data_IF_091707218243
#
_entry.id   IF_091707218243
#
_cell.length_a   1.000
_cell.length_b   1.000
_cell.length_c   1.000
_cell.angle_alpha   90.00
_cell.angle_beta   90.00
_cell.angle_gamma   90.00
#
_symmetry.space_group_name_H-M   'P 1'
#
loop_
_entity.id
_entity.type
_entity.pdbx_description
1 polymer ?
#
# COMPACT_ATOMS: atom_id res chain seq x y z
N UNK A 1 -3.75 -22.19 -37.01
CA UNK A 1 -2.97 -20.36 -37.09
C UNK A 1 -4.19 -19.78 -35.97
N UNK A 2 -5.42 -20.03 -35.77
CA UNK A 2 -6.02 -19.22 -34.95
C UNK A 2 -5.86 -19.53 -33.03
N UNK A 3 -5.30 -20.98 -32.82
CA UNK A 3 -4.99 -21.06 -31.35
C UNK A 3 -3.65 -20.26 -30.56
N UNK A 4 -2.70 -19.98 -31.93
CA UNK A 4 -2.17 -19.06 -31.02
C UNK A 4 -1.74 -17.60 -30.90
N UNK A 5 -2.98 -16.83 -31.99
CA UNK A 5 -3.78 -15.76 -31.49
C UNK A 5 -4.13 -15.09 -30.05
N UNK A 6 -4.44 -16.78 -29.43
CA UNK A 6 -5.18 -16.69 -27.80
C UNK A 6 -4.04 -16.75 -26.96
N UNK A 7 -3.07 -17.40 -27.43
CA UNK A 7 -2.30 -17.51 -25.98
C UNK A 7 -1.77 -16.31 -26.39
N UNK A 8 -1.23 -15.33 -26.75
CA UNK A 8 -0.25 -14.25 -26.75
C UNK A 8 -0.89 -13.34 -25.31
N UNK A 9 -2.12 -13.09 -25.84
CA UNK A 9 -2.60 -12.44 -24.73
C UNK A 9 -2.84 -11.93 -23.14
N UNK A 10 -2.81 -14.01 -23.58
CA UNK A 10 -2.85 -14.26 -22.13
C UNK A 10 -0.91 -14.71 -21.08
N UNK A 11 0.03 -15.09 -21.82
CA UNK A 11 0.94 -14.29 -22.25
C UNK A 11 1.11 -13.24 -21.55
N UNK A 12 0.66 -11.90 -21.91
CA UNK A 12 0.76 -10.77 -21.53
C UNK A 12 0.39 -10.42 -20.47
N UNK A 13 -0.94 -10.54 -19.94
CA UNK A 13 -1.43 -10.75 -18.64
C UNK A 13 -0.80 -11.67 -17.73
N UNK A 14 0.14 -12.73 -17.84
CA UNK A 14 0.57 -13.07 -16.76
C UNK A 14 2.28 -12.38 -16.86
N UNK A 15 2.60 -12.11 -17.92
CA UNK A 15 3.95 -11.12 -17.55
C UNK A 15 3.28 -9.85 -17.12
N UNK A 16 2.16 -8.86 -16.85
CA UNK A 16 2.15 -7.92 -16.05
C UNK A 16 2.02 -8.62 -14.94
N UNK A 17 1.52 -9.97 -14.39
CA UNK A 17 1.46 -10.21 -13.12
C UNK A 17 2.81 -10.41 -12.44
N UNK A 18 3.61 -11.11 -13.07
CA UNK A 18 4.88 -11.16 -12.29
C UNK A 18 5.86 -10.83 -12.75
N UNK A 19 6.01 -9.55 -13.76
CA UNK A 19 6.72 -8.68 -14.14
C UNK A 19 7.49 -8.04 -12.92
N UNK A 20 6.57 -7.10 -12.01
CA UNK A 20 6.82 -7.12 -10.83
C UNK A 20 7.65 -7.34 -9.94
N UNK A 21 7.64 -8.75 -9.49
CA UNK A 21 8.43 -9.17 -8.80
C UNK A 21 9.53 -10.21 -9.32
N UNK A 22 9.52 -9.84 -10.60
CA UNK A 22 11.31 -10.13 -11.42
C UNK A 22 12.33 -8.32 -11.31
N UNK A 23 11.51 -7.82 -11.44
CA UNK A 23 11.89 -6.61 -10.99
C UNK A 23 12.27 -5.93 -9.75
N UNK A 24 11.67 -6.50 -8.74
CA UNK A 24 12.11 -6.13 -7.08
C UNK A 24 12.99 -7.15 -6.99
N UNK A 25 13.61 -8.39 -7.52
CA UNK A 25 14.26 -9.13 -7.02
C UNK A 25 15.38 -8.98 -7.73
N UNK A 26 15.72 -8.20 -9.15
CA UNK A 26 16.85 -7.77 -9.78
C UNK A 26 17.37 -6.58 -9.02
N UNK A 27 16.73 -5.80 -9.23
CA UNK A 27 17.05 -4.36 -8.67
C UNK A 27 17.28 -3.79 -7.43
N UNK A 28 16.47 -5.26 -6.16
CA UNK A 28 16.77 -4.70 -4.18
C UNK A 28 18.21 -4.80 -4.24
N UNK A 29 18.84 -5.56 -4.53
CA UNK A 29 20.61 -5.59 -4.39
C UNK A 29 21.15 -4.36 -5.02
N UNK A 30 20.76 -3.80 -6.43
CA UNK A 30 21.79 -2.69 -7.10
C UNK A 30 21.15 -1.19 -6.22
N UNK A 31 19.79 -1.48 -5.85
CA UNK A 31 19.55 0.01 -5.26
C UNK A 31 20.09 -0.17 -3.78
N UNK A 32 19.82 -1.66 -3.60
CA UNK A 32 20.20 -1.47 -1.63
C UNK A 32 21.85 -0.55 -1.69
N UNK A 33 22.64 -1.17 -2.44
CA UNK A 33 23.84 -0.60 -2.34
C UNK A 33 24.21 0.75 -2.80
N UNK A 34 23.15 1.50 -3.49
CA UNK A 34 23.46 2.34 -3.94
C UNK A 34 22.98 3.58 -3.14
N UNK A 35 21.26 3.40 -2.72
CA UNK A 35 20.69 4.31 -1.69
C UNK A 35 21.65 4.19 -0.22
N UNK A 36 22.14 3.16 -0.06
CA UNK A 36 22.91 2.61 1.23
C UNK A 36 24.26 3.58 1.19
N UNK A 37 24.99 3.81 -0.07
CA UNK A 37 25.94 4.61 -0.31
C UNK A 37 25.98 5.96 -0.54
N UNK A 38 24.86 6.48 -1.17
CA UNK A 38 24.09 7.94 -1.58
C UNK A 38 23.50 8.60 0.31
N UNK A 39 22.88 7.27 0.80
CA UNK A 39 22.56 7.76 2.18
C UNK A 39 23.81 8.20 3.31
N UNK A 40 25.06 6.98 3.55
CA UNK A 40 25.76 7.37 4.21
C UNK A 40 26.46 8.45 3.64
N UNK A 41 26.83 9.32 2.23
CA UNK A 41 27.44 10.13 1.44
C UNK A 41 26.98 11.17 1.52
N UNK A 42 25.79 11.40 2.09
CA UNK A 42 24.59 12.71 2.61
C UNK A 42 24.17 12.91 3.67
N UNK A 43 24.56 12.94 4.55
CA UNK A 43 24.33 12.58 5.76
C UNK A 43 25.15 13.72 6.42
N UNK A 44 24.85 14.81 6.07
CA UNK A 44 25.44 16.20 6.62
C UNK A 44 24.47 17.17 7.47
N UNK A 45 23.48 16.93 7.10
CA UNK A 45 22.07 18.15 7.24
C UNK A 45 20.34 16.58 7.26
N UNK A 46 20.06 16.85 8.63
CA UNK A 46 18.70 16.66 9.06
C UNK A 46 17.46 16.93 8.13
N UNK A 47 17.24 15.13 7.72
CA UNK A 47 16.02 15.05 7.25
C UNK A 47 15.50 14.55 8.42
N UNK A 48 15.03 14.87 9.08
CA UNK A 48 13.62 14.95 10.38
C UNK A 48 12.34 15.37 9.92
N UNK A 49 11.74 14.46 9.72
CA UNK A 49 9.88 15.33 9.75
C UNK A 49 9.47 15.64 11.28
N UNK A 50 9.21 16.78 12.07
CA UNK A 50 9.09 16.80 12.93
C UNK A 50 8.45 15.98 13.88
N UNK A 51 6.92 14.83 12.77
CA UNK A 51 6.20 14.25 13.65
C UNK A 51 7.36 12.84 14.52
N UNK A 52 8.11 12.41 13.00
CA UNK A 52 9.60 11.82 13.34
C UNK A 52 10.27 11.66 14.05
N UNK A 53 10.55 13.08 14.72
CA UNK A 53 11.70 13.63 15.68
C UNK A 53 11.11 13.51 17.01
N UNK A 54 9.98 13.37 17.11
CA UNK A 54 8.69 13.62 18.50
C UNK A 54 8.86 11.75 19.20
N UNK A 55 8.38 11.32 17.93
CA UNK A 55 8.04 9.79 18.03
C UNK A 55 9.98 8.87 18.63
N UNK A 56 11.28 9.59 18.14
CA UNK A 56 12.24 9.34 18.38
C UNK A 56 12.52 9.64 19.89
N UNK A 57 11.77 10.62 20.02
CA UNK A 57 12.32 11.35 21.14
C UNK A 57 11.67 10.76 22.24
N UNK A 58 10.60 10.59 22.16
CA UNK A 58 9.34 9.44 23.12
C UNK A 58 10.08 7.98 23.48
N UNK A 59 10.49 7.35 22.12
CA UNK A 59 11.70 6.12 22.47
C UNK A 59 12.45 6.73 23.40
N UNK A 60 13.20 7.33 22.99
CA UNK A 60 14.59 7.80 23.86
C UNK A 60 13.71 8.17 25.56
N UNK A 61 13.35 8.84 25.42
CA UNK A 61 12.26 9.23 27.17
C UNK A 61 12.17 7.67 27.59
N UNK A 62 11.40 6.57 26.89
CA UNK A 62 10.72 5.63 27.82
C UNK A 62 11.82 4.83 28.04
N UNK A 63 13.18 4.98 27.13
CA UNK A 63 14.25 3.91 27.56
C UNK A 63 15.04 4.31 28.73
N UNK A 64 15.14 6.23 28.84
CA UNK A 64 15.12 6.70 29.60
C UNK A 64 14.76 6.21 31.05
N UNK A 65 13.21 6.02 31.18
CA UNK A 65 12.53 5.69 32.22
C UNK A 65 12.94 4.39 32.49
N UNK A 66 12.82 3.44 31.91
CA UNK A 66 13.18 2.17 32.10
C UNK A 66 14.48 1.99 32.90
N UNK A 67 15.29 2.41 32.18
CA UNK A 67 16.68 2.38 32.27
C UNK A 67 16.47 3.20 34.24
N UNK A 68 15.92 4.26 34.57
CA UNK A 68 15.87 4.63 35.80
C UNK A 68 14.86 4.08 36.98
N UNK A 69 13.62 3.42 36.42
CA UNK A 69 13.50 2.29 37.23
C UNK A 69 14.02 1.00 37.55
N UNK A 70 15.39 0.45 36.89
CA UNK A 70 15.85 -0.69 36.84
C UNK A 70 17.46 0.03 38.24
N UNK A 71 17.65 1.58 37.83
CA UNK A 71 18.55 2.20 39.01
C UNK A 71 18.05 2.21 39.85
N UNK A 72 16.48 2.66 40.35
CA UNK A 72 15.65 2.59 41.41
C UNK A 72 16.04 1.40 42.28
N UNK A 73 15.58 0.04 41.85
CA UNK A 73 15.36 -1.18 42.23
C UNK A 73 16.68 -1.94 42.65
N UNK A 74 18.06 -1.30 42.20
CA UNK A 74 19.46 -1.69 42.01
C UNK A 74 19.80 -0.62 42.65
N UNK A 75 20.09 -0.59 44.02
CA UNK A 75 20.58 0.48 45.24
C UNK A 75 22.21 -0.31 45.25
N UNK A 76 22.75 0.74 44.04
CA UNK A 76 24.53 0.60 44.10
C UNK A 76 25.26 2.39 43.36
N UNK A 77 26.06 2.04 43.70
CA UNK A 77 27.26 3.01 43.92
C UNK A 77 28.05 3.92 42.65
N UNK A 78 28.63 4.95 42.18
CA UNK A 78 29.16 5.93 41.63
C UNK A 78 29.96 5.76 39.97
N UNK A 79 30.64 4.16 40.87
CA UNK A 79 31.55 3.60 39.32
C UNK A 79 30.00 2.82 38.23
N UNK A 80 28.93 2.50 38.94
CA UNK A 80 28.02 2.16 38.19
C UNK A 80 27.56 3.11 37.58
N UNK A 81 27.38 4.26 37.53
CA UNK A 81 26.35 5.33 37.09
C UNK A 81 27.22 6.05 35.77
N UNK A 82 28.46 6.05 35.77
CA UNK A 82 29.57 5.57 34.37
C UNK A 82 29.29 4.58 33.50
N UNK A 83 29.05 3.71 34.05
CA UNK A 83 29.36 2.33 33.26
C UNK A 83 27.47 2.65 32.25
N UNK A 84 26.59 2.86 33.55
CA UNK A 84 25.06 3.02 33.00
C UNK A 84 24.95 4.15 31.67
N UNK A 85 25.79 5.37 31.90
CA UNK A 85 25.60 6.30 31.11
C UNK A 85 26.37 5.74 29.88
N UNK A 86 27.56 5.45 29.88
CA UNK A 86 28.44 4.61 28.47
C UNK A 86 27.02 3.17 27.67
N UNK A 87 26.62 2.65 28.31
CA UNK A 87 25.55 1.56 28.27
C UNK A 87 24.18 2.28 27.55
N UNK A 88 23.61 3.67 28.18
CA UNK A 88 22.77 4.22 27.41
C UNK A 88 23.23 5.01 26.25
N UNK A 89 24.33 5.48 25.60
CA UNK A 89 25.10 5.93 24.67
C UNK A 89 25.18 4.81 23.69
N UNK A 90 25.55 3.23 24.08
CA UNK A 90 25.44 2.56 23.25
C UNK A 90 24.36 2.10 22.73
N UNK A 91 23.14 1.87 23.58
CA UNK A 91 21.53 1.80 23.23
C UNK A 91 20.87 2.56 22.53
N UNK A 92 21.28 3.96 23.24
CA UNK A 92 20.71 5.22 21.37
C UNK A 92 21.49 4.99 20.60
N UNK A 93 22.63 4.63 20.67
CA UNK A 93 23.71 4.93 18.85
C UNK A 93 22.78 3.25 18.41
N UNK A 94 22.48 2.35 18.93
CA UNK A 94 22.20 1.29 18.54
C UNK A 94 20.58 1.39 17.95
N UNK A 95 19.49 2.18 17.85
CA UNK A 95 18.55 2.85 18.24
C UNK A 95 18.52 2.96 17.54
N UNK A 96 19.24 4.33 17.11
CA UNK A 96 19.20 5.47 16.01
C UNK A 96 19.47 4.46 14.29
N UNK A 97 20.90 3.53 14.87
CA UNK A 97 21.11 2.42 13.77
C UNK A 97 19.93 1.50 12.96
N UNK A 98 19.38 1.38 13.97
CA UNK A 98 17.93 -0.13 13.41
C UNK A 98 17.19 0.87 12.74
N UNK A 99 16.62 2.40 13.37
CA UNK A 99 15.66 3.52 12.98
C UNK A 99 16.30 3.64 11.34
N UNK A 100 17.39 4.25 11.43
CA UNK A 100 18.51 4.33 9.99
C UNK A 100 18.04 3.32 8.83
N UNK A 101 18.56 2.08 9.72
CA UNK A 101 18.24 1.51 8.70
C UNK A 101 16.90 0.67 8.14
N UNK A 102 15.73 0.37 9.20
CA UNK A 102 14.22 0.78 8.57
C UNK A 102 13.85 1.88 7.87
N UNK A 103 14.42 3.63 7.66
CA UNK A 103 14.41 4.20 6.87
C UNK A 103 14.89 3.83 5.30
N UNK A 104 16.23 3.81 5.32
CA UNK A 104 16.84 3.19 4.12
C UNK A 104 15.96 2.06 3.66
N UNK A 105 15.64 0.73 4.15
CA UNK A 105 14.67 0.06 3.75
C UNK A 105 13.22 0.39 3.15
N UNK A 106 12.57 1.58 3.70
CA UNK A 106 11.20 2.14 3.33
C UNK A 106 11.19 3.02 1.89
N UNK A 107 12.38 3.34 2.06
CA UNK A 107 12.76 4.20 0.84
C UNK A 107 12.94 3.65 -0.32
N UNK A 108 13.68 2.20 -0.32
CA UNK A 108 13.96 1.51 -1.42
C UNK A 108 12.49 0.56 -1.80
N UNK A 109 12.28 0.37 -0.74
CA UNK A 109 10.80 -0.36 -1.27
C UNK A 109 10.11 1.09 -1.84
N UNK A 110 9.98 1.92 -1.67
CA UNK A 110 9.09 2.54 -2.19
C UNK A 110 9.71 3.51 -3.50
N UNK A 111 11.14 3.71 -3.58
CA UNK A 111 11.80 3.69 -5.09
C UNK A 111 11.56 2.23 -6.31
N UNK A 112 12.34 1.16 -5.13
CA UNK A 112 11.69 -0.19 -6.26
C UNK A 112 10.52 -0.22 -6.53
N UNK A 113 8.87 0.62 -6.08
CA UNK A 113 7.68 0.44 -6.70
C UNK A 113 7.33 1.49 -7.52
N UNK A 114 8.13 2.59 -7.76
CA UNK A 114 7.72 3.22 -8.37
C UNK A 114 8.75 3.18 -10.05
N UNK A 115 9.89 2.45 -9.65
CA UNK A 115 10.71 1.76 -10.95
C UNK A 115 9.32 0.85 -11.48
N UNK A 116 8.62 -0.03 -10.93
CA UNK A 116 8.05 -1.05 -11.19
C UNK A 116 7.19 -0.53 -11.91
N UNK A 117 6.65 0.91 -11.61
CA UNK A 117 5.20 1.83 -12.09
C UNK A 117 5.37 1.91 -13.38
N UNK A 118 6.97 3.15 -13.44
CA UNK A 118 7.35 3.25 -14.91
C UNK A 118 7.23 1.96 -15.56
N UNK A 119 8.10 1.10 -15.49
CA UNK A 119 8.03 -0.15 -16.00
C UNK A 119 6.92 -1.07 -16.85
N UNK A 120 5.84 -0.97 -15.65
CA UNK A 120 4.61 -1.98 -15.90
C UNK A 120 4.03 -0.92 -17.01
N UNK A 121 4.27 0.46 -16.59
CA UNK A 121 3.60 1.84 -17.50
C UNK A 121 3.65 1.92 -18.71
N UNK A 122 5.20 1.56 -19.12
CA UNK A 122 6.07 1.55 -20.13
C UNK A 122 5.45 0.19 -20.89
N UNK A 123 5.79 -1.05 -20.47
CA UNK A 123 5.36 -2.44 -21.02
C UNK A 123 3.91 -2.10 -21.83
N UNK A 124 2.86 -1.30 -20.57
CA UNK A 124 1.34 -1.42 -20.94
C UNK A 124 1.39 -0.63 -22.01
N UNK A 125 2.09 0.84 -22.44
CA UNK A 125 1.70 1.92 -23.54
C UNK A 125 2.32 0.89 -24.91
N UNK A 126 3.21 -0.05 -24.92
CA UNK A 126 3.74 -0.88 -25.92
C UNK A 126 2.89 -1.82 -26.43
N UNK A 127 2.35 -2.62 -25.17
CA UNK A 127 1.37 -3.63 -25.35
C UNK A 127 0.02 -3.23 -25.54
N UNK A 128 -0.24 -2.56 -26.74
CA UNK A 128 -1.63 -1.59 -26.42
C UNK A 128 -2.33 -2.27 -27.46
N UNK A 129 -1.58 -3.44 -28.69
CA UNK A 129 -2.60 -4.52 -29.24
C UNK A 129 -3.01 -5.33 -28.52
N UNK A 130 -2.34 -6.21 -27.81
CA UNK A 130 -2.56 -7.47 -27.03
C UNK A 130 -3.63 -7.05 -25.64
N UNK A 131 -3.60 -5.36 -25.15
CA UNK A 131 -4.32 -5.07 -24.69
C UNK A 131 -6.04 -4.71 -24.99
N UNK A 132 -5.98 -4.26 -26.56
CA UNK A 132 -7.16 -4.59 -27.01
C UNK A 132 -7.86 -5.42 -27.28
N UNK A 133 -7.36 -6.33 -27.81
CA UNK A 133 -7.29 -8.25 -28.02
C UNK A 133 -8.19 -8.43 -26.55
N UNK A 134 -7.39 -8.15 -25.25
CA UNK A 134 -8.00 -8.72 -23.84
C UNK A 134 -9.21 -7.42 -23.55
N UNK A 135 -9.24 -6.62 -24.25
CA UNK A 135 -10.71 -5.86 -23.80
C UNK A 135 -12.02 -6.14 -24.99
N UNK A 136 -11.40 -6.51 -26.49
CA UNK A 136 -12.24 -7.21 -26.80
C UNK A 136 -12.77 -8.29 -26.38
N UNK A 137 -12.02 -9.37 -25.50
CA UNK A 137 -12.30 -10.64 -25.31
C UNK A 137 -12.97 -10.52 -24.06
N UNK A 138 -12.91 -9.52 -22.91
CA UNK A 138 -13.71 -9.34 -21.88
C UNK A 138 -14.63 -8.77 -22.48
N UNK A 139 -15.28 -7.78 -23.34
CA UNK A 139 -16.48 -7.24 -23.96
C UNK A 139 -17.11 -8.33 -24.45
N UNK A 140 -16.86 -9.37 -25.25
CA UNK A 140 -17.46 -10.59 -25.91
C UNK A 140 -18.02 -11.56 -24.48
N UNK A 141 -17.15 -11.77 -23.44
CA UNK A 141 -17.49 -12.64 -22.25
C UNK A 141 -18.64 -11.81 -21.33
N UNK A 142 -18.24 -10.23 -21.25
CA UNK A 142 -19.44 -9.78 -20.91
C UNK A 142 -20.45 -9.71 -21.64
N UNK A 143 -20.68 -9.26 -23.06
CA UNK A 143 -22.28 -9.57 -23.81
C UNK A 143 -22.28 -10.73 -23.68
N UNK A 144 -21.89 -11.97 -23.83
CA UNK A 144 -22.29 -12.93 -23.68
C UNK A 144 -23.02 -13.85 -22.46
N UNK A 145 -22.97 -13.01 -21.15
CA UNK A 145 -24.07 -13.13 -20.00
C UNK A 145 -25.18 -13.03 -20.42
N UNK A 146 -26.42 -13.78 -19.77
CA UNK A 146 -27.46 -13.28 -19.60
C UNK A 146 -27.60 -11.50 -18.79
N UNK A 147 -28.47 -11.12 -19.20
CA UNK A 147 -28.93 -9.91 -18.46
C UNK A 147 -29.23 -9.68 -16.88
N UNK A 148 -29.50 -11.16 -16.45
CA UNK A 148 -29.90 -11.63 -15.30
C UNK A 148 -28.57 -11.49 -14.33
N UNK A 149 -27.65 -11.91 -15.09
CA UNK A 149 -26.38 -12.48 -14.66
C UNK A 149 -25.54 -11.42 -14.27
N UNK A 150 -25.33 -10.14 -15.49
CA UNK A 150 -25.03 -9.22 -15.37
C UNK A 150 -25.45 -8.19 -14.35
N UNK A 151 -26.57 -8.12 -13.93
CA UNK A 151 -27.19 -7.68 -12.76
C UNK A 151 -26.54 -8.15 -11.37
N UNK A 152 -27.09 -9.27 -11.77
CA UNK A 152 -26.71 -9.69 -10.44
C UNK A 152 -25.03 -10.09 -10.58
N UNK A 153 -24.03 -10.09 -11.10
CA UNK A 153 -22.47 -9.94 -10.58
C UNK A 153 -22.22 -8.33 -10.46
N UNK A 154 -23.12 -7.32 -11.14
CA UNK A 154 -23.07 -6.08 -10.26
C UNK A 154 -23.29 -6.06 -9.32
N UNK A 155 -24.27 -6.42 -8.56
CA UNK A 155 -25.01 -6.27 -7.35
C UNK A 155 -24.29 -6.69 -6.81
N UNK A 156 -23.36 -8.29 -6.44
CA UNK A 156 -22.77 -8.90 -6.03
C UNK A 156 -21.17 -7.74 -5.94
N UNK A 157 -20.39 -7.71 -6.72
CA UNK A 157 -19.88 -6.61 -6.75
C UNK A 157 -19.57 -5.48 -5.87
N UNK A 158 -20.89 -4.79 -5.73
CA UNK A 158 -21.20 -3.67 -5.55
C UNK A 158 -21.49 -3.95 -4.23
N UNK A 159 -21.43 -5.04 -3.34
CA UNK A 159 -21.87 -5.44 -2.03
C UNK A 159 -20.93 -5.83 -1.34
N UNK A 160 -19.72 -6.90 -2.32
CA UNK A 160 -18.76 -7.25 -2.06
C UNK A 160 -17.26 -5.53 -1.57
N UNK A 161 -17.50 -4.64 -2.92
CA UNK A 161 -16.81 -3.51 -2.59
C UNK A 161 -17.28 -2.61 -1.58
N UNK A 162 -18.46 -2.38 -1.32
CA UNK A 162 -18.65 -1.54 0.08
C UNK A 162 -19.59 -2.20 0.91
N UNK A 163 -19.90 -3.51 1.06
CA UNK A 163 -20.68 -4.21 2.15
C UNK A 163 -19.14 -4.02 3.57
N UNK A 164 -18.55 -3.59 3.28
CA UNK A 164 -17.50 -3.30 4.36
C UNK A 164 -18.49 -2.41 5.52
N UNK A 165 -19.33 -3.25 6.41
CA UNK A 165 -20.30 -2.42 7.26
C UNK A 165 -19.93 -1.79 8.49
N UNK A 166 -18.57 -2.00 8.71
CA UNK A 166 -17.97 -1.92 9.89
C UNK A 166 -16.86 -1.09 9.49
N UNK A 167 -16.99 0.34 10.35
CA UNK A 167 -15.95 1.57 9.91
C UNK A 167 -14.53 0.90 10.94
N UNK A 168 -14.54 -0.45 11.87
CA UNK A 168 -13.26 -1.04 11.50
C UNK A 168 -12.75 -2.00 10.50
N UNK A 169 -13.32 -2.08 8.94
CA UNK A 169 -12.97 -2.93 8.29
C UNK A 169 -11.55 -1.91 7.30
N UNK A 170 -12.63 -0.73 7.22
CA UNK A 170 -12.03 0.45 6.62
C UNK A 170 -11.04 0.91 7.39
N UNK A 171 -10.31 1.44 8.59
CA UNK A 171 -9.57 1.17 9.71
C UNK A 171 -8.29 0.35 9.40
N UNK A 172 -8.54 -1.17 9.57
CA UNK A 172 -7.63 -1.70 9.15
C UNK A 172 -7.37 -1.82 7.50
N UNK A 173 -7.83 -1.58 7.12
CA UNK A 173 -7.41 -1.15 5.37
C UNK A 173 -6.27 0.07 5.35
N UNK A 174 -7.19 1.00 5.77
CA UNK A 174 -6.73 2.38 6.03
C UNK A 174 -4.71 2.30 6.53
N UNK A 175 -5.15 1.96 7.32
CA UNK A 175 -3.60 1.76 8.58
C UNK A 175 -2.76 0.83 7.55
N UNK A 176 -3.05 -0.39 6.90
CA UNK A 176 -2.27 -1.13 6.10
C UNK A 176 -1.52 -0.18 5.08
N UNK A 177 -2.37 0.44 5.00
CA UNK A 177 -1.54 1.25 3.51
C UNK A 177 -0.80 2.27 3.86
N UNK A 178 -1.29 2.87 4.75
CA UNK A 178 -0.86 4.17 6.10
C UNK A 178 0.63 3.67 6.61
N UNK A 179 0.70 2.57 7.18
CA UNK A 179 1.77 1.65 7.61
C UNK A 179 2.89 1.22 6.29
N UNK A 180 2.59 1.14 4.91
CA UNK A 180 3.19 0.77 3.73
C UNK A 180 4.07 2.09 3.26
N UNK A 181 3.00 2.70 3.41
CA UNK A 181 3.91 4.31 2.95
C UNK A 181 4.88 4.81 3.90
N UNK A 182 5.01 4.26 5.18
CA UNK A 182 5.56 4.82 6.15
C UNK A 182 5.10 6.26 6.80
N UNK A 183 4.09 6.39 6.56
CA UNK A 183 3.59 7.78 7.30
C UNK A 183 3.30 7.77 8.55
N UNK A 184 3.30 8.48 9.75
CA UNK A 184 2.93 8.78 10.98
C UNK A 184 1.78 8.64 11.23
N UNK A 185 1.55 7.25 11.93
CA UNK A 185 0.03 7.39 12.48
C UNK A 185 -0.66 8.55 13.50
N UNK A 186 -1.79 8.53 12.62
CA UNK A 186 -2.52 9.77 12.82
C UNK A 186 -3.67 9.49 13.10
N UNK A 187 -4.31 9.35 14.11
CA UNK A 187 -5.54 8.70 14.17
C UNK A 187 -6.82 9.93 13.83
N UNK A 188 -6.67 11.13 13.67
CA UNK A 188 -7.42 12.20 13.22
C UNK A 188 -7.95 12.16 11.20
N UNK A 189 -6.54 11.44 11.04
CA UNK A 189 -6.58 11.55 9.62
C UNK A 189 -6.90 10.86 9.45
N UNK A 190 -6.84 9.43 9.90
CA UNK A 190 -7.36 7.69 9.82
C UNK A 190 -9.11 7.65 9.76
N UNK A 191 -9.79 8.50 11.22
CA UNK A 191 -10.91 8.52 11.06
C UNK A 191 -11.42 9.34 10.53
N UNK A 192 -11.43 10.54 10.14
CA UNK A 192 -11.47 11.03 8.80
C UNK A 192 -11.59 10.63 7.48
N UNK A 193 -10.64 9.79 6.91
CA UNK A 193 -10.81 9.06 6.11
C UNK A 193 -11.17 7.90 6.08
N UNK A 194 -11.31 7.24 7.03
CA UNK A 194 -12.67 6.02 7.62
C UNK A 194 -13.82 6.42 7.06
N UNK A 195 -14.71 7.83 7.84
CA UNK A 195 -15.79 8.10 7.75
C UNK A 195 -16.28 9.00 6.66
N UNK A 196 -15.21 9.07 5.87
CA UNK A 196 -15.61 9.55 4.36
C UNK A 196 -15.12 8.89 2.91
N UNK A 197 -14.20 8.09 2.97
CA UNK A 197 -13.82 7.11 1.84
C UNK A 197 -14.76 6.26 1.77
N UNK A 198 -15.67 5.63 2.26
CA UNK A 198 -16.68 4.88 2.13
C UNK A 198 -17.88 5.48 1.21
N UNK A 199 -18.23 6.57 1.88
CA UNK A 199 -19.45 7.25 1.80
C UNK A 199 -19.14 7.94 0.08
N UNK A 200 -17.92 8.58 0.05
CA UNK A 200 -17.75 8.68 -1.34
C UNK A 200 -17.34 7.43 -2.74
N UNK A 201 -16.80 6.62 -2.03
CA UNK A 201 -16.77 4.69 -2.80
C UNK A 201 -17.85 4.84 -3.03
N UNK A 202 -19.17 4.67 -2.42
CA UNK A 202 -20.42 4.19 -2.14
C UNK A 202 -20.93 4.88 -3.39
N UNK A 203 -20.57 6.36 -3.25
CA UNK A 203 -21.78 7.03 -4.58
C UNK A 203 -21.35 7.18 -5.98
N UNK A 204 -19.71 7.21 -5.84
CA UNK A 204 -19.10 7.05 -7.23
C UNK A 204 -19.44 5.77 -7.84
N UNK A 205 -19.70 4.17 -6.97
CA UNK A 205 -19.68 2.88 -7.39
C UNK A 205 -21.28 2.70 -7.81
N UNK A 206 -22.19 3.61 -7.55
CA UNK A 206 -23.33 3.50 -7.31
C UNK A 206 -23.83 4.83 -8.63
N UNK A 207 -23.30 5.55 -9.31
CA UNK A 207 -23.47 6.47 -10.07
C UNK A 207 -22.68 6.11 -11.21
N UNK A 208 -21.51 4.85 -11.49
CA UNK A 208 -20.92 4.59 -12.52
C UNK A 208 -21.78 3.13 -12.80
N UNK A 209 -22.59 2.33 -12.11
CA UNK A 209 -23.21 1.48 -12.35
C UNK A 209 -24.50 2.02 -12.91
N UNK A 210 -25.10 3.06 -12.42
CA UNK A 210 -26.19 3.50 -13.04
C UNK A 210 -26.02 4.17 -14.75
N UNK A 211 -24.81 4.68 -14.70
CA UNK A 211 -24.50 4.74 -16.14
C UNK A 211 -24.30 4.16 -16.74
N UNK A 212 -23.71 3.06 -16.57
CA UNK A 212 -23.31 1.43 -17.04
C UNK A 212 -24.27 1.24 -17.41
N UNK A 213 -25.27 0.69 -16.92
CA UNK A 213 -26.18 -0.01 -17.03
C UNK A 213 -27.60 0.66 -17.90
N UNK A 214 -27.61 1.81 -18.00
CA UNK A 214 -28.30 2.58 -18.71
C UNK A 214 -27.41 2.80 -20.54
N UNK A 215 -25.94 2.42 -20.01
CA UNK A 215 -25.68 2.80 -21.85
C UNK A 215 -25.68 1.43 -22.44
N UNK A 216 -26.24 -0.33 -21.26
CA UNK A 216 -26.21 -1.19 -22.13
C UNK A 216 -27.43 -1.84 -22.28
N UNK A 217 -28.53 -1.64 -21.82
CA UNK A 217 -29.88 -1.52 -21.87
C UNK A 217 -30.80 -0.86 -20.99
N UNK A 218 -31.44 -0.48 -21.05
CA UNK A 218 -32.95 0.21 -20.02
C UNK A 218 -33.48 -1.07 -19.44
N UNK A 219 -33.51 -2.07 -19.81
CA UNK A 219 -34.13 -3.28 -19.07
C UNK A 219 -33.87 -3.70 -17.74
N UNK A 220 -31.88 -3.23 -18.22
CA UNK A 220 -31.27 -4.29 -17.14
C UNK A 220 -31.15 -2.99 -15.92
N UNK A 221 -31.88 -1.94 -15.87
CA UNK A 221 -31.46 -0.74 -14.98
C UNK A 221 -33.34 -1.36 -14.28
N UNK A 222 -34.12 -2.11 -14.46
CA UNK A 222 -35.49 -2.08 -14.22
C UNK A 222 -35.01 -3.66 -13.37
N UNK A 223 -34.04 -4.31 -14.09
CA UNK A 223 -33.85 -5.34 -13.15
C UNK A 223 -33.54 -4.93 -11.84
N UNK A 224 -31.87 -4.53 -12.21
CA UNK A 224 -31.09 -4.04 -11.17
C UNK A 224 -32.31 -3.47 -9.80
N UNK A 225 -32.62 -1.98 -10.04
CA UNK A 225 -33.60 -1.71 -9.22
C UNK A 225 -34.28 -2.81 -8.57
N UNK A 226 -35.35 -3.65 -9.35
CA UNK A 226 -36.12 -5.21 -8.55
C UNK A 226 -35.65 -6.11 -8.05
N UNK A 227 -34.21 -6.01 -8.01
CA UNK A 227 -33.13 -6.86 -7.26
C UNK A 227 -32.64 -6.23 -6.33
N UNK A 228 -32.49 -4.88 -5.84
CA UNK A 228 -31.94 -3.92 -4.46
C UNK A 228 -33.10 -3.46 -4.19
N UNK A 229 -34.20 -2.59 -4.58
CA UNK A 229 -35.52 -3.33 -3.44
C UNK A 229 -35.57 -4.31 -2.34
#
# INVERSE_FOLDING_TARGET
MAKKKAFTPLLYLASIVFLPWWISLSFQKSLESWVTNWWNTRQSETFLNDLEEKSILEKFIELEELLFLEEMIKEYSETHLQNLRIGIHKETIQLIKIHNEGRIHTILHFSTNIICFIILSGYSILGNKELVILNSWAQEFLYNLSDTIKAFSLLLLTDLCIGFHSPHGWELMIDFVYKDFGFVHNDQIISGLVSTFPVILDTILKYWIFRYLNRVSPSLVVIYHSMND
#
